data_IF_579806190705
#
_entry.id   IF_579806190705
#
_cell.length_a   1.000
_cell.length_b   1.000
_cell.length_c   1.000
_cell.angle_alpha   90.00
_cell.angle_beta   90.00
_cell.angle_gamma   90.00
#
_symmetry.space_group_name_H-M   'P 1'
#
loop_
_entity.id
_entity.type
_entity.pdbx_description
1 polymer ?
#
# COMPACT_ATOMS: atom_id res chain seq x y z
N UNK A 1 1.32 -7.01 1.99
CA UNK A 1 0.42 -6.90 1.53
C UNK A 1 -0.88 -6.73 2.33
N UNK A 2 -1.83 -5.78 2.09
CA UNK A 2 -2.82 -5.39 2.43
C UNK A 2 -4.25 -5.28 1.88
N UNK A 3 -4.66 -6.29 1.41
CA UNK A 3 -5.78 -5.99 -0.20
C UNK A 3 -6.60 -6.94 -0.10
N UNK A 4 -8.05 -6.86 0.06
CA UNK A 4 -9.31 -8.06 0.37
C UNK A 4 -9.23 -8.62 -0.82
N UNK A 5 -8.83 -8.23 -2.52
CA UNK A 5 -8.95 -8.86 -3.25
C UNK A 5 -7.98 -10.34 -3.68
N UNK A 6 -8.20 -11.34 -3.40
CA UNK A 6 -7.81 -12.38 -3.13
C UNK A 6 -6.55 -12.70 -4.65
N UNK A 7 -6.91 -12.15 -6.09
CA UNK A 7 -6.36 -12.35 -7.23
C UNK A 7 -5.51 -11.45 -7.08
N UNK A 8 -5.35 -10.50 -7.06
CA UNK A 8 -4.76 -9.29 -6.60
C UNK A 8 -3.38 -9.67 -5.95
N UNK A 9 -3.75 -10.11 -4.49
CA UNK A 9 -3.19 -10.44 -3.42
C UNK A 9 -2.19 -11.55 -4.11
N UNK A 10 -2.69 -12.72 -4.06
CA UNK A 10 -1.93 -13.75 -4.97
C UNK A 10 -0.75 -13.63 -5.74
N UNK A 11 -1.05 -12.69 -6.77
CA UNK A 11 -0.10 -12.72 -7.92
C UNK A 11 1.14 -11.73 -7.59
N UNK A 12 0.19 -10.50 -6.92
CA UNK A 12 1.84 -9.57 -5.98
C UNK A 12 2.86 -10.42 -5.11
N UNK A 13 1.81 -11.13 -4.45
CA UNK A 13 2.89 -11.86 -3.49
C UNK A 13 3.54 -13.14 -4.05
N UNK A 14 3.26 -13.63 -5.20
CA UNK A 14 3.74 -14.52 -6.37
C UNK A 14 4.60 -14.25 -6.74
N UNK A 15 4.73 -12.47 -7.20
CA UNK A 15 6.24 -11.93 -7.78
C UNK A 15 7.34 -11.53 -6.62
N UNK A 16 7.10 -11.16 -5.24
CA UNK A 16 6.94 -10.29 -4.61
C UNK A 16 8.51 -11.81 -3.66
N UNK A 17 7.68 -13.32 -3.44
CA UNK A 17 8.69 -14.09 -3.02
C UNK A 17 9.53 -14.69 -4.22
N UNK A 18 8.96 -14.49 -5.52
CA UNK A 18 9.76 -14.76 -7.02
C UNK A 18 10.81 -14.07 -6.48
N UNK A 19 11.21 -12.63 -6.12
CA UNK A 19 11.91 -11.51 -6.26
C UNK A 19 12.80 -11.86 -4.92
N UNK A 20 12.71 -13.10 -3.97
CA UNK A 20 13.50 -13.44 -2.15
C UNK A 20 13.47 -12.13 -1.67
N UNK A 21 11.81 -11.70 -1.52
CA UNK A 21 10.86 -11.42 -0.01
C UNK A 21 9.93 -11.45 0.50
N UNK A 22 10.43 -12.13 2.05
CA UNK A 22 9.02 -12.58 2.48
C UNK A 22 7.82 -11.40 2.33
N UNK A 23 7.04 -12.13 1.79
CA UNK A 23 5.82 -11.42 1.97
C UNK A 23 4.39 -11.78 2.90
N UNK A 24 3.92 -11.30 3.60
CA UNK A 24 2.87 -11.65 4.07
C UNK A 24 1.21 -10.58 3.72
N UNK A 25 0.65 -11.11 3.61
CA UNK A 25 -0.89 -10.82 2.94
C UNK A 25 -2.04 -10.82 4.20
N UNK A 26 -2.47 -9.95 4.25
CA UNK A 26 -3.74 -9.27 5.14
C UNK A 26 -4.68 -9.03 4.27
N UNK A 27 -6.07 -9.26 4.55
CA UNK A 27 -7.59 -8.95 3.30
C UNK A 27 -7.90 -7.56 4.63
N UNK A 28 -7.72 -7.24 5.43
CA UNK A 28 -8.57 -6.21 6.28
C UNK A 28 -7.82 -5.22 6.70
N UNK A 29 -7.73 -3.47 6.98
CA UNK A 29 -7.18 -3.03 7.91
C UNK A 29 -7.12 -3.17 9.28
N UNK A 30 -7.70 -4.31 10.07
CA UNK A 30 -7.98 -4.57 11.76
C UNK A 30 -6.48 -5.15 11.72
N UNK A 31 -6.61 -6.36 11.24
CA UNK A 31 -5.17 -7.64 10.80
C UNK A 31 -4.40 -6.75 10.11
N UNK A 32 -4.17 -5.48 9.37
CA UNK A 32 -3.24 -4.92 8.95
C UNK A 32 -2.30 -4.03 10.12
N UNK A 33 -3.20 -3.82 11.05
CA UNK A 33 -2.56 -2.85 12.26
C UNK A 33 -1.76 -3.48 13.26
N UNK A 34 -2.67 -5.09 13.58
CA UNK A 34 -1.88 -6.16 14.13
C UNK A 34 -0.83 -6.92 13.56
N UNK A 35 -0.91 -6.97 12.51
CA UNK A 35 0.40 -7.54 11.98
C UNK A 35 1.41 -6.21 12.56
N UNK A 36 1.39 -5.39 11.86
CA UNK A 36 2.21 -3.77 11.78
C UNK A 36 2.99 -4.35 12.99
N UNK A 37 2.45 -4.53 14.10
CA UNK A 37 3.39 -4.34 15.51
C UNK A 37 4.05 -5.48 16.18
N UNK A 38 3.44 -6.49 15.51
CA UNK A 38 4.08 -7.68 15.58
C UNK A 38 5.59 -8.02 14.81
N UNK A 39 5.22 -8.36 13.24
CA UNK A 39 6.59 -8.65 12.46
C UNK A 39 7.13 -7.28 11.95
N UNK A 40 6.83 -5.75 12.05
CA UNK A 40 7.98 -4.79 11.80
C UNK A 40 8.07 -4.23 10.37
N UNK A 41 7.32 -4.60 9.15
CA UNK A 41 8.18 -4.51 7.90
C UNK A 41 8.47 -3.48 7.48
N UNK A 42 9.40 -3.60 6.78
CA UNK A 42 10.26 -2.47 6.13
C UNK A 42 9.37 -1.92 4.83
N UNK A 43 8.39 -2.16 4.05
CA UNK A 43 7.39 -1.90 3.10
C UNK A 43 6.06 -2.58 3.43
N UNK A 44 5.10 -1.89 3.01
CA UNK A 44 3.97 -1.96 2.83
C UNK A 44 3.00 -1.80 1.60
N UNK A 45 2.36 -2.60 0.91
CA UNK A 45 1.62 -2.43 0.05
C UNK A 45 0.16 -3.00 0.17
N UNK A 46 -0.73 -1.28 0.28
CA UNK A 46 -2.11 -1.03 1.00
C UNK A 46 -3.18 -0.58 -0.15
N UNK A 47 -4.29 -1.63 -0.02
CA UNK A 47 -5.42 -1.09 -0.37
C UNK A 47 -6.03 0.46 0.34
N UNK A 48 -6.64 1.01 -0.14
CA UNK A 48 -7.00 2.61 0.09
C UNK A 48 -8.81 1.94 1.15
N UNK A 49 -9.16 1.00 -0.10
CA UNK A 49 -10.46 0.60 0.38
C UNK A 49 -10.82 -0.67 0.93
N UNK A 50 -10.60 -0.72 2.33
CA UNK A 50 -10.88 -2.15 2.85
C UNK A 50 -12.05 -2.65 3.70
N UNK A 51 -12.34 -3.82 3.96
CA UNK A 51 -13.07 -4.01 5.15
C UNK A 51 -12.69 -3.49 6.56
N UNK A 52 -13.47 -3.10 7.29
CA UNK A 52 -13.22 -2.69 8.68
C UNK A 52 -12.45 -1.28 8.69
N UNK A 53 -11.11 -1.11 8.66
CA UNK A 53 -10.70 -0.11 8.78
C UNK A 53 -10.29 0.27 6.92
N UNK A 54 -10.07 1.04 6.85
CA UNK A 54 -10.00 1.94 5.50
C UNK A 54 -8.17 2.03 5.43
N UNK A 55 -7.49 1.87 3.91
CA UNK A 55 -5.99 1.97 4.16
C UNK A 55 -5.71 3.41 4.61
N UNK A 56 -6.19 4.58 4.63
CA UNK A 56 -5.84 5.95 5.28
C UNK A 56 -5.76 6.07 6.84
N UNK A 57 -6.64 5.06 7.25
CA UNK A 57 -6.98 4.86 8.70
C UNK A 57 -5.81 3.76 9.47
N UNK A 58 -5.31 2.64 8.96
CA UNK A 58 -4.33 2.18 8.70
C UNK A 58 -2.88 2.79 8.99
N UNK A 59 -2.82 3.93 7.79
CA UNK A 59 -1.88 4.72 7.97
C UNK A 59 -1.68 5.28 8.79
N UNK A 60 -2.93 5.89 9.44
CA UNK A 60 -2.97 7.28 10.51
C UNK A 60 -2.41 6.59 11.78
N UNK A 61 -3.23 5.13 12.24
CA UNK A 61 -3.03 4.09 13.44
C UNK A 61 -1.47 3.97 13.42
N UNK A 62 -0.99 3.67 12.42
CA UNK A 62 0.59 2.52 12.15
C UNK A 62 1.65 3.97 12.10
N UNK A 63 1.58 5.00 11.80
CA UNK A 63 2.45 6.00 11.48
C UNK A 63 2.31 7.21 12.49
N UNK A 64 1.11 7.70 12.93
CA UNK A 64 0.22 8.75 13.01
C UNK A 64 0.30 10.07 11.78
N UNK A 65 -0.33 9.52 10.55
CA UNK A 65 -0.35 10.74 9.91
C UNK A 65 -1.45 11.23 9.95
N UNK A 66 -1.28 12.06 9.75
CA UNK A 66 -2.58 13.21 10.22
C UNK A 66 -2.75 13.83 8.46
N UNK A 67 -3.62 12.81 7.55
CA UNK A 67 -4.16 13.37 6.44
C UNK A 67 -4.94 14.63 6.82
N UNK A 68 -5.49 15.90 7.05
CA UNK A 68 -6.15 16.95 7.01
C UNK A 68 -6.51 17.42 5.71
N UNK A 69 -6.47 16.66 4.46
CA UNK A 69 -7.22 17.02 3.02
C UNK A 69 -7.01 15.82 2.32
N UNK A 70 -8.24 15.92 1.31
CA UNK A 70 -8.91 15.18 0.20
C UNK A 70 -8.27 14.97 -0.52
N UNK A 71 -7.50 15.84 -0.63
CA UNK A 71 -5.88 15.95 -2.25
C UNK A 71 -5.04 15.01 -1.62
N UNK A 72 -5.33 14.46 -1.22
CA UNK A 72 -3.97 12.93 -0.31
C UNK A 72 -3.59 11.92 -1.72
N UNK A 73 -4.63 11.29 -2.68
CA UNK A 73 -4.26 10.34 -3.59
C UNK A 73 -3.20 10.88 -4.62
N UNK A 74 -3.08 11.91 -5.15
CA UNK A 74 -1.93 12.58 -5.62
C UNK A 74 -0.27 12.98 -4.68
N UNK A 75 -0.75 13.68 -3.52
CA UNK A 75 0.46 13.95 -3.38
C UNK A 75 1.67 12.36 -2.57
N UNK A 76 0.81 10.97 -2.29
CA UNK A 76 1.18 10.06 -2.05
C UNK A 76 1.97 9.18 -3.19
N UNK A 77 1.25 9.37 -4.13
CA UNK A 77 1.83 8.64 -5.35
C UNK A 77 3.35 9.72 -5.59
N UNK A 78 3.26 11.10 -5.52
CA UNK A 78 4.71 11.61 -5.77
C UNK A 78 5.74 10.97 -4.88
N UNK A 79 5.15 11.01 -3.83
CA UNK A 79 6.06 10.57 -2.51
C UNK A 79 6.59 9.17 -2.64
N UNK A 80 5.82 8.43 -2.81
CA UNK A 80 6.10 6.79 -2.86
C UNK A 80 7.03 6.71 -4.59
N UNK A 81 6.79 7.72 -5.66
CA UNK A 81 7.55 7.62 -6.33
C UNK A 81 8.88 8.22 -6.49
N UNK A 82 9.05 9.50 -5.82
CA UNK A 82 10.37 9.88 -5.07
C UNK A 82 11.27 8.64 -4.25
N UNK A 83 10.24 7.85 -3.74
CA UNK A 83 11.32 6.91 -2.92
C UNK A 83 11.92 5.64 -4.02
N UNK A 84 11.18 5.32 -4.92
CA UNK A 84 11.56 3.85 -5.66
C UNK A 84 11.65 4.16 -7.00
N UNK A 85 11.03 5.22 -7.46
CA UNK A 85 11.23 5.53 -8.82
C UNK A 85 13.04 6.21 -9.06
N UNK A 86 13.93 5.80 -10.14
CA UNK A 86 14.71 6.20 -10.62
C UNK A 86 14.71 7.75 -11.00
N UNK A 87 13.45 8.30 -11.37
CA UNK A 87 13.14 9.56 -11.73
C UNK A 87 11.79 9.61 -11.54
N UNK A 88 11.22 10.07 -10.80
CA UNK A 88 9.54 10.45 -10.48
C UNK A 88 9.01 10.72 -11.15
N UNK A 89 9.88 11.93 -12.25
CA UNK A 89 8.91 12.25 -13.28
C UNK A 89 8.29 11.72 -14.43
N UNK A 90 9.42 10.36 -14.66
CA UNK A 90 9.15 9.44 -15.64
C UNK A 90 8.42 7.84 -15.11
N UNK A 91 7.43 7.81 -14.22
CA UNK A 91 7.08 6.85 -13.69
C UNK A 91 7.07 5.76 -14.26
N UNK A 92 7.92 4.59 -14.03
CA UNK A 92 7.47 2.86 -14.36
C UNK A 92 7.59 1.86 -13.48
N UNK A 93 7.25 2.20 -12.35
CA UNK A 93 6.89 0.92 -11.03
C UNK A 93 5.40 1.75 -10.48
N UNK A 94 5.13 2.50 -10.08
CA UNK A 94 3.68 3.35 -9.93
C UNK A 94 3.07 3.97 -10.74
N UNK A 95 2.26 3.53 -11.54
CA UNK A 95 1.34 3.98 -12.74
C UNK A 95 0.42 3.90 -12.22
N UNK A 96 -0.92 4.86 -12.08
CA UNK A 96 -1.66 5.73 -11.64
C UNK A 96 -2.66 5.54 -13.10
N UNK A 97 -3.51 4.26 -13.14
CA UNK A 97 -4.45 4.73 -14.39
C UNK A 97 -5.70 5.70 -13.97
N UNK A 98 -5.87 6.65 -15.08
CA UNK A 98 -6.92 7.74 -14.51
C UNK A 98 -7.91 6.75 -15.04
N UNK A 99 -8.70 6.54 -14.21
CA UNK A 99 -10.37 6.02 -14.12
C UNK A 99 -10.74 6.70 -14.88
N UNK A 100 -10.64 6.45 -16.55
CA UNK A 100 -12.01 6.88 -17.50
C UNK A 100 -13.37 6.50 -16.90
N UNK A 101 -14.37 7.43 -17.04
CA UNK A 101 -15.49 7.20 -16.37
C UNK A 101 -16.58 5.97 -16.85
#
# INVERSE_FOLDING_TARGET
>A
MVDDDPTVSNVVSAYLTKAGYDARVVADGVAAVEVWQQWKPSVVVLDVMLPGLSGLEVLRRVWGWDFGDSSTVTVHVRRLREKIEADPSDPRLVLTVPRTG
#
